data_IF_542882534034
#
_entry.id   IF_542882534034
#
_cell.length_a   1.000
_cell.length_b   1.000
_cell.length_c   1.000
_cell.angle_alpha   90.00
_cell.angle_beta   90.00
_cell.angle_gamma   90.00
#
_symmetry.space_group_name_H-M   'P 1'
#
loop_
_entity.id
_entity.type
_entity.pdbx_description
1 polymer ?
#
# COMPACT_ATOMS: atom_id res chain seq x y z
N UNK A 1 1.85 3.28 -8.89
CA UNK A 1 1.90 4.48 -8.03
C UNK A 1 1.35 4.39 -7.37
N UNK A 2 0.68 5.67 -6.34
CA UNK A 2 0.06 5.91 -5.32
C UNK A 2 -1.13 6.78 -5.33
N UNK A 3 -1.92 6.41 -5.28
CA UNK A 3 -3.14 7.38 -5.10
C UNK A 3 -3.96 7.61 -3.53
N UNK A 4 -4.70 8.54 -3.58
CA UNK A 4 -5.36 8.91 -2.27
C UNK A 4 -7.25 9.12 -2.49
N UNK A 5 -7.65 8.07 -1.64
CA UNK A 5 -9.09 8.03 -1.80
C UNK A 5 -9.64 8.71 -0.77
N UNK A 6 -10.42 9.59 -0.53
CA UNK A 6 -10.93 10.55 -0.17
C UNK A 6 -12.51 10.22 -0.05
N UNK A 7 -12.87 9.88 1.66
CA UNK A 7 -14.20 9.73 2.13
C UNK A 7 -14.80 8.79 1.69
N UNK A 8 -15.29 7.98 2.93
CA UNK A 8 -16.40 7.18 3.44
C UNK A 8 -16.74 5.99 3.14
N UNK A 9 -17.40 5.36 3.95
CA UNK A 9 -17.31 3.57 4.22
C UNK A 9 -17.41 2.63 3.32
N UNK A 10 -15.52 2.33 3.14
CA UNK A 10 -15.77 1.11 1.69
C UNK A 10 -15.42 0.32 2.52
N UNK A 11 -16.45 -1.25 2.25
CA UNK A 11 -16.38 -2.81 2.85
C UNK A 11 -14.59 -3.19 2.40
N UNK A 12 -14.34 -3.54 3.39
CA UNK A 12 -12.73 -3.65 3.35
C UNK A 12 -11.86 -4.22 2.18
N UNK A 13 -12.27 -4.96 1.72
CA UNK A 13 -11.40 -5.92 0.78
C UNK A 13 -11.96 -5.57 -0.86
N UNK A 14 -12.78 -5.24 -1.51
CA UNK A 14 -13.54 -5.52 -2.70
C UNK A 14 -14.62 -4.19 -3.10
N UNK A 15 -14.67 -3.50 -3.52
CA UNK A 15 -15.62 -2.64 -4.67
C UNK A 15 -15.44 -1.21 -4.75
N UNK A 16 -15.18 -0.33 -4.05
CA UNK A 16 -14.99 1.45 -4.36
C UNK A 16 -13.74 1.80 -4.80
N UNK A 17 -13.34 0.87 -6.14
CA UNK A 17 -12.29 1.93 -6.54
C UNK A 17 -12.92 3.12 -7.38
N UNK A 18 -13.18 4.36 -6.12
CA UNK A 18 -13.37 5.41 -7.06
C UNK A 18 -12.47 5.78 -7.67
N UNK A 19 -12.14 7.00 -8.31
CA UNK A 19 -11.04 7.37 -9.39
C UNK A 19 -9.97 7.91 -7.93
N UNK A 20 -9.24 7.48 -7.73
CA UNK A 20 -8.17 7.90 -7.01
C UNK A 20 -7.62 8.89 -7.62
N UNK A 21 -6.87 10.10 -7.51
CA UNK A 21 -6.43 11.46 -7.50
C UNK A 21 -4.99 10.83 -7.84
N UNK A 22 -4.37 10.16 -8.94
CA UNK A 22 -3.28 9.70 -9.07
C UNK A 22 -1.96 10.52 -8.72
N UNK A 23 -0.90 9.94 -7.64
CA UNK A 23 0.52 10.15 -8.15
C UNK A 23 1.30 9.95 -9.15
N UNK A 24 1.79 10.93 -10.06
CA UNK A 24 2.75 10.41 -11.29
C UNK A 24 4.14 9.85 -10.87
N UNK A 25 4.75 10.22 -9.45
CA UNK A 25 6.09 9.53 -9.32
C UNK A 25 5.80 8.49 -8.66
N UNK A 26 6.97 7.36 -8.56
CA UNK A 26 7.11 6.25 -7.76
C UNK A 26 7.44 6.54 -6.20
N UNK A 27 7.03 5.31 -5.17
CA UNK A 27 6.89 5.73 -3.84
C UNK A 27 7.21 4.70 -3.13
N UNK A 28 7.99 4.48 -2.73
CA UNK A 28 8.33 3.36 -1.73
C UNK A 28 8.08 3.02 -0.37
N UNK A 29 7.87 4.42 0.08
CA UNK A 29 6.83 4.60 1.48
C UNK A 29 5.75 6.17 1.05
N UNK A 30 4.91 6.28 1.47
CA UNK A 30 4.03 7.42 1.54
C UNK A 30 3.17 7.49 2.68
N UNK A 31 3.25 8.85 3.19
CA UNK A 31 2.38 9.11 4.75
C UNK A 31 0.95 8.88 4.45
N UNK A 32 0.57 8.01 5.21
CA UNK A 32 -1.14 7.56 5.87
C UNK A 32 -1.37 8.31 7.28
N UNK A 33 -2.22 9.47 6.47
CA UNK A 33 -2.91 10.41 7.46
C UNK A 33 -4.00 9.65 8.33
N UNK A 34 -4.43 9.75 9.75
CA UNK A 34 -5.33 9.16 10.14
C UNK A 34 -6.55 9.29 9.70
N UNK A 35 -7.42 7.55 9.42
CA UNK A 35 -8.83 8.37 9.04
C UNK A 35 -8.78 7.98 7.24
N UNK A 36 -7.72 8.05 6.79
CA UNK A 36 -7.25 8.28 5.25
C UNK A 36 -6.95 7.05 4.35
N UNK A 37 -7.34 6.55 3.62
CA UNK A 37 -6.90 5.51 2.57
C UNK A 37 -6.29 5.48 1.35
N UNK A 38 -5.44 4.71 1.28
CA UNK A 38 -4.33 4.60 -0.25
C UNK A 38 -4.57 4.01 -1.02
N UNK A 39 -4.42 4.20 -2.54
CA UNK A 39 -4.30 2.60 -3.32
C UNK A 39 -2.87 2.99 -3.66
N UNK A 40 -2.29 1.16 -3.86
CA UNK A 40 -0.72 1.17 -4.08
C UNK A 40 -0.84 0.69 -5.58
N UNK A 41 -0.67 0.98 -6.52
CA UNK A 41 -0.18 -0.16 -7.84
C UNK A 41 1.10 -0.81 -7.72
N UNK A 42 1.39 -2.09 -7.31
CA UNK A 42 2.47 -2.46 -7.81
C UNK A 42 3.12 -3.51 -8.71
N UNK A 43 3.86 -3.20 -10.08
CA UNK A 43 3.91 -4.00 -11.27
C UNK A 43 4.84 -4.99 -10.71
N UNK A 44 4.42 -6.27 -10.53
CA UNK A 44 5.27 -7.36 -10.05
C UNK A 44 6.10 -8.29 -11.57
N UNK A 45 6.07 -7.54 -12.73
CA UNK A 45 6.38 -7.73 -13.96
C UNK A 45 7.53 -8.65 -14.26
N UNK A 46 8.66 -8.85 -13.19
CA UNK A 46 10.28 -9.03 -13.44
C UNK A 46 10.34 -10.22 -12.25
N UNK A 47 10.75 -11.44 -13.23
CA UNK A 47 11.35 -12.47 -12.49
C UNK A 47 11.93 -12.44 -11.14
N UNK A 48 12.70 -10.96 -10.90
CA UNK A 48 13.44 -11.17 -9.66
C UNK A 48 12.57 -10.45 -8.36
N UNK A 49 11.36 -10.32 -8.65
CA UNK A 49 10.38 -9.79 -8.10
C UNK A 49 9.66 -11.06 -7.54
N UNK A 50 9.62 -11.87 -8.09
CA UNK A 50 9.49 -13.27 -6.87
C UNK A 50 9.88 -13.44 -5.48
N UNK A 51 9.21 -13.42 -4.53
CA UNK A 51 9.54 -13.57 -3.39
C UNK A 51 8.89 -13.22 -1.82
N UNK A 52 8.80 -13.12 -0.71
CA UNK A 52 8.46 -12.46 0.35
C UNK A 52 9.21 -11.43 0.64
N UNK A 53 8.15 -10.29 1.13
CA UNK A 53 8.47 -8.96 0.65
C UNK A 53 7.40 -8.25 2.33
N UNK A 54 8.15 -7.32 2.51
CA UNK A 54 7.55 -6.95 4.09
C UNK A 54 6.84 -5.66 3.96
N UNK A 55 5.94 -4.83 4.22
CA UNK A 55 5.77 -3.63 4.37
C UNK A 55 4.88 -3.90 5.63
N UNK A 56 5.24 -2.62 5.86
CA UNK A 56 5.43 -2.05 7.14
C UNK A 56 5.70 -0.38 7.26
N UNK A 57 4.72 0.31 8.61
CA UNK A 57 5.46 1.73 8.78
C UNK A 57 6.50 1.91 9.11
N UNK A 58 6.81 2.63 8.25
CA UNK A 58 8.35 3.48 8.41
C UNK A 58 8.89 4.28 9.43
N UNK A 59 7.63 3.73 10.94
CA UNK A 59 8.27 4.65 12.23
C UNK A 59 8.73 3.78 13.09
N UNK A 60 9.71 3.42 13.43
CA UNK A 60 10.73 2.43 13.78
C UNK A 60 9.77 1.88 15.24
N UNK A 61 9.27 2.79 16.01
CA UNK A 61 8.44 2.41 17.40
C UNK A 61 6.79 1.84 16.97
N UNK A 62 6.10 1.71 15.93
CA UNK A 62 5.48 1.34 15.22
C UNK A 62 5.80 -0.17 14.63
N UNK A 63 6.70 -0.03 13.54
CA UNK A 63 7.38 -1.06 13.46
C UNK A 63 7.56 -2.70 13.98
N UNK A 64 8.97 -1.94 15.37
CA UNK A 64 9.23 -3.06 16.56
C UNK A 64 7.71 -3.57 17.43
N UNK A 65 6.72 -2.81 17.45
CA UNK A 65 5.75 -3.11 17.78
C UNK A 65 4.64 -4.31 17.20
N UNK A 66 5.13 -4.53 16.05
CA UNK A 66 4.38 -5.36 14.87
C UNK A 66 3.44 -4.89 13.93
N UNK A 67 3.97 -3.58 13.94
CA UNK A 67 2.85 -2.77 12.23
C UNK A 67 3.84 -3.01 11.27
N UNK A 68 3.64 -4.72 11.24
CA UNK A 68 4.83 -4.94 10.05
C UNK A 68 3.99 -6.19 9.75
N UNK A 69 3.71 -6.72 7.68
CA UNK A 69 3.37 -8.08 7.50
C UNK A 69 4.20 -8.54 6.41
N UNK A 70 4.01 -9.34 6.03
CA UNK A 70 4.19 -9.99 4.53
C UNK A 70 3.77 -10.04 3.37
N UNK A 71 4.54 -10.16 2.69
CA UNK A 71 3.67 -9.87 0.69
C UNK A 71 4.20 -11.16 -0.23
N UNK A 72 3.36 -12.30 -0.37
CA UNK A 72 4.43 -13.21 -1.31
C UNK A 72 4.09 -13.28 -2.54
N UNK A 73 4.80 -12.63 -3.35
CA UNK A 73 4.40 -12.61 -4.92
C UNK A 73 5.15 -14.18 -5.35
N UNK A 74 4.23 -14.70 -6.01
CA UNK A 74 4.66 -16.34 -6.64
C UNK A 74 4.20 -15.83 -7.93
N UNK A 75 4.39 -16.77 -8.82
CA UNK A 75 4.55 -17.18 -10.37
C UNK A 75 3.44 -17.27 -10.96
#
# INVERSE_FOLDING_TARGET
GIALVEGEKANACLGDRKAAKQFKTLHDNYPLPPGSRVVVDIPFTRPQQIGKFVYHCHILGHEDKGMMATVEVVL
#
